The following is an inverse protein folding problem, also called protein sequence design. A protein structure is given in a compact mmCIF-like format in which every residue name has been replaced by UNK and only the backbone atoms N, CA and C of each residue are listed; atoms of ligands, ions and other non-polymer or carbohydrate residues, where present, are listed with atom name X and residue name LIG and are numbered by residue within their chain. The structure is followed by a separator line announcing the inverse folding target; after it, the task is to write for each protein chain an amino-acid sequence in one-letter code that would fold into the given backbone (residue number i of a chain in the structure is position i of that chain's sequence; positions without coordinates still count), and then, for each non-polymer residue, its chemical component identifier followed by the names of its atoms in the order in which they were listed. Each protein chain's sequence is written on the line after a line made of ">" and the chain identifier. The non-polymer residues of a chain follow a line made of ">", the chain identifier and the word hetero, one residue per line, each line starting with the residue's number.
data_IF_998788187120
#
_entry.id   IF_998788187120
#
_cell.length_a   1.000
_cell.length_b   1.000
_cell.length_c   1.000
_cell.angle_alpha   90.00
_cell.angle_beta   90.00
_cell.angle_gamma   90.00
#
_symmetry.space_group_name_H-M   'P 1'
#
loop_
_entity.id
_entity.type
_entity.pdbx_description
1 polymer ?
#
# COMPACT_ATOMS: atom_id res chain seq x y z
N UNK A 1 33.93 40.76 18.60
CA UNK A 1 33.09 39.80 19.68
C UNK A 1 32.22 38.91 19.02
N UNK A 2 31.52 38.05 20.16
CA UNK A 2 30.66 36.66 19.70
C UNK A 2 29.68 37.09 20.65
N UNK A 3 28.08 36.73 20.43
CA UNK A 3 27.38 36.88 21.42
C UNK A 3 26.91 35.28 20.87
N UNK A 4 26.74 34.06 21.97
CA UNK A 4 25.97 33.46 22.04
C UNK A 4 24.64 33.62 23.14
N UNK A 5 23.89 32.49 22.48
CA UNK A 5 22.53 32.53 23.58
C UNK A 5 22.33 30.63 23.76
N UNK A 6 22.44 30.38 24.86
CA UNK A 6 22.44 28.64 25.68
C UNK A 6 21.36 29.29 26.01
N UNK A 7 20.42 28.16 26.00
CA UNK A 7 18.94 27.78 26.60
C UNK A 7 18.46 26.33 26.72
N UNK A 8 19.04 25.90 27.71
CA UNK A 8 18.63 24.51 28.16
C UNK A 8 17.36 24.65 28.72
N UNK A 9 16.51 23.51 28.41
CA UNK A 9 15.46 22.83 29.21
C UNK A 9 15.15 21.62 28.81
N UNK A 10 15.59 20.34 29.65
CA UNK A 10 14.56 19.31 30.15
C UNK A 10 13.83 18.69 29.30
N UNK A 11 14.40 17.54 29.13
CA UNK A 11 13.56 16.15 29.31
C UNK A 11 12.63 15.90 30.80
N UNK A 12 11.24 15.15 30.67
CA UNK A 12 11.08 14.22 31.94
C UNK A 12 10.61 12.69 31.26
N UNK A 13 11.75 11.63 31.72
CA UNK A 13 11.53 10.50 31.78
C UNK A 13 10.55 9.86 33.05
N UNK A 14 9.63 9.14 32.48
CA UNK A 14 8.56 7.77 33.27
C UNK A 14 8.82 7.95 34.89
N UNK A 15 7.39 8.00 35.08
CA UNK A 15 6.94 7.59 36.52
C UNK A 15 5.79 6.68 35.96
N UNK A 16 6.33 5.12 36.65
CA UNK A 16 5.51 4.04 36.64
C UNK A 16 4.46 4.30 38.14
N UNK A 17 3.72 4.06 38.28
CA UNK A 17 2.64 3.88 39.63
C UNK A 17 1.41 2.39 38.86
N UNK A 18 1.69 1.78 39.65
CA UNK A 18 0.40 0.57 40.18
C UNK A 18 -0.23 0.46 41.08
N UNK A 19 -1.43 0.16 41.24
CA UNK A 19 -2.33 0.34 42.32
C UNK A 19 -3.43 -1.18 42.36
N UNK A 20 -2.78 -2.14 42.34
CA UNK A 20 -3.56 -3.50 42.31
C UNK A 20 -4.17 -3.51 44.13
N UNK A 21 -5.06 -3.57 44.76
CA UNK A 21 -5.92 -3.95 45.33
C UNK A 21 -7.49 -3.29 45.85
N UNK A 22 -8.19 -4.40 44.71
CA UNK A 22 -9.72 -4.74 46.12
C UNK A 22 -9.95 -6.33 45.30
N UNK A 23 -10.12 -6.74 47.02
CA UNK A 23 -10.58 -8.09 46.69
C UNK A 23 -12.35 -7.99 46.63
N UNK A 24 -13.18 -8.32 46.13
CA UNK A 24 -14.36 -9.09 46.74
C UNK A 24 -14.65 -10.48 46.15
N UNK A 25 -15.22 -11.73 45.91
CA UNK A 25 -15.52 -12.88 45.89
C UNK A 25 -16.99 -13.47 45.70
N UNK A 26 -17.29 -13.87 45.01
CA UNK A 26 -18.68 -15.27 45.22
C UNK A 26 -18.86 -15.87 43.86
N UNK A 27 -19.72 -16.95 43.95
CA UNK A 27 -20.53 -17.02 42.61
C UNK A 27 -19.55 -18.26 41.40
N UNK A 28 -19.65 -19.63 42.05
CA UNK A 28 -19.39 -20.27 41.19
C UNK A 28 -20.69 -20.95 40.72
N UNK A 29 -20.87 -20.90 39.21
CA UNK A 29 -21.95 -21.85 38.75
C UNK A 29 -21.74 -22.74 37.11
N UNK A 30 -21.96 -24.33 37.98
CA UNK A 30 -21.68 -25.21 36.91
C UNK A 30 -23.28 -25.25 35.87
N UNK A 31 -23.05 -25.20 34.76
CA UNK A 31 -24.05 -26.22 33.96
C UNK A 31 -23.43 -26.59 32.68
N UNK A 32 -24.03 -27.48 32.33
CA UNK A 32 -23.36 -28.74 31.24
C UNK A 32 -23.71 -28.19 29.98
N UNK A 33 -23.54 -29.16 28.61
CA UNK A 33 -23.34 -28.90 27.46
C UNK A 33 -25.42 -29.48 27.02
N UNK A 34 -25.48 -29.11 26.16
CA UNK A 34 -25.87 -30.09 25.24
C UNK A 34 -25.85 -30.13 24.06
N UNK A 35 -25.28 -31.14 23.17
CA UNK A 35 -24.90 -31.42 21.60
C UNK A 35 -25.74 -31.16 20.41
N UNK A 36 -24.70 -30.88 19.70
CA UNK A 36 -24.73 -31.16 18.15
C UNK A 36 -26.07 -30.64 17.14
N UNK A 37 -25.69 -29.92 16.55
CA UNK A 37 -26.10 -29.55 15.17
C UNK A 37 -25.01 -29.55 14.32
N UNK A 38 -25.24 -29.47 12.58
CA UNK A 38 -24.20 -29.48 12.07
C UNK A 38 -24.37 -28.06 11.25
N UNK A 39 -23.12 -27.72 10.73
CA UNK A 39 -22.64 -26.23 10.64
C UNK A 39 -23.04 -26.44 8.56
N UNK A 40 -24.23 -25.76 7.94
CA UNK A 40 -24.66 -25.61 6.78
C UNK A 40 -23.44 -24.96 6.47
N UNK A 41 -22.48 -25.20 5.20
CA UNK A 41 -21.38 -24.50 4.46
C UNK A 41 -22.55 -23.77 3.64
N UNK A 42 -22.98 -22.35 3.64
CA UNK A 42 -24.02 -21.54 2.39
C UNK A 42 -22.74 -21.68 1.42
N UNK A 43 -23.05 -22.31 0.02
CA UNK A 43 -21.90 -22.64 -0.67
C UNK A 43 -23.34 -21.86 -2.06
N UNK A 44 -22.69 -20.20 -2.01
CA UNK A 44 -23.30 -19.47 -3.24
C UNK A 44 -22.69 -19.85 -4.60
N UNK A 45 -23.32 -20.58 -5.35
CA UNK A 45 -23.01 -20.59 -6.55
C UNK A 45 -23.41 -19.23 -7.56
N UNK A 46 -21.89 -18.86 -8.00
CA UNK A 46 -22.17 -17.82 -9.20
C UNK A 46 -21.39 -18.35 -10.49
N UNK A 47 -21.99 -18.24 -11.52
CA UNK A 47 -20.97 -18.39 -13.06
C UNK A 47 -20.66 -16.84 -13.41
N UNK A 48 -19.69 -16.88 -13.97
CA UNK A 48 -18.76 -17.01 -14.39
C UNK A 48 -17.71 -16.25 -13.97
N UNK A 49 -16.12 -17.12 -14.50
CA UNK A 49 -15.31 -16.62 -13.17
C UNK A 49 -15.07 -16.07 -12.57
N UNK A 50 -16.20 -16.70 -10.92
CA UNK A 50 -16.28 -16.51 -9.78
C UNK A 50 -15.10 -16.92 -9.19
N UNK A 51 -13.73 -15.80 -8.65
CA UNK A 51 -12.79 -16.45 -7.71
C UNK A 51 -13.00 -16.40 -6.33
N UNK A 52 -12.58 -17.43 -5.79
CA UNK A 52 -13.09 -17.28 -4.15
C UNK A 52 -11.92 -16.33 -3.72
N UNK A 53 -13.17 -15.64 -2.87
CA UNK A 53 -12.00 -14.54 -2.01
C UNK A 53 -11.26 -15.03 -0.90
N UNK A 54 -10.11 -14.38 -0.75
CA UNK A 54 -8.83 -15.38 -0.07
C UNK A 54 -8.88 -14.53 1.54
N UNK A 55 -9.76 -13.25 1.69
CA UNK A 55 -10.26 -13.42 2.84
C UNK A 55 -11.34 -14.09 3.45
N UNK A 56 -10.78 -15.13 4.53
CA UNK A 56 -12.05 -15.43 5.48
C UNK A 56 -12.86 -14.46 5.94
N UNK A 57 -14.18 -14.53 5.55
CA UNK A 57 -15.40 -14.01 6.80
C UNK A 57 -15.67 -15.37 7.58
N UNK A 58 -15.48 -15.14 8.30
CA UNK A 58 -15.55 -16.68 9.75
C UNK A 58 -15.63 -15.94 11.09
N UNK A 59 -17.07 -15.29 10.95
CA UNK A 59 -17.29 -14.41 12.53
C UNK A 59 -18.87 -14.32 12.21
N UNK A 60 -19.37 -15.02 13.27
CA UNK A 60 -20.85 -15.32 12.77
C UNK A 60 -21.54 -14.08 13.75
N UNK A 61 -21.29 -12.82 14.28
CA UNK A 61 -21.91 -11.72 14.41
C UNK A 61 -22.05 -10.50 14.09
N UNK A 62 -20.45 -9.83 13.07
CA UNK A 62 -20.58 -8.76 12.51
C UNK A 62 -20.91 -8.78 11.52
N UNK A 63 -20.81 -10.37 10.59
CA UNK A 63 -21.08 -10.23 9.18
C UNK A 63 -21.84 -9.55 8.31
N UNK A 64 -23.26 -9.59 9.27
CA UNK A 64 -24.96 -8.59 8.47
C UNK A 64 -24.61 -7.49 8.31
N UNK A 65 -23.59 -6.70 8.37
CA UNK A 65 -23.70 -5.09 7.69
C UNK A 65 -22.68 -4.76 7.77
N UNK A 66 -21.83 -4.88 7.63
CA UNK A 66 -20.46 -4.34 6.84
C UNK A 66 -20.04 -5.32 5.57
N UNK A 67 -20.14 -6.45 5.45
CA UNK A 67 -19.85 -7.24 4.51
C UNK A 67 -21.49 -7.27 3.29
N UNK A 68 -22.57 -7.06 4.39
CA UNK A 68 -23.71 -6.77 3.16
C UNK A 68 -23.09 -5.28 2.49
N UNK A 69 -22.95 -4.42 3.31
CA UNK A 69 -22.31 -3.04 2.44
C UNK A 69 -21.50 -2.88 1.56
N UNK A 70 -20.38 -3.73 1.87
CA UNK A 70 -19.41 -4.04 1.19
C UNK A 70 -19.61 -4.84 -0.69
N UNK A 71 -21.09 -5.77 -0.20
CA UNK A 71 -21.45 -6.30 -1.22
C UNK A 71 -22.42 -5.45 -1.92
N UNK A 72 -23.27 -4.55 -1.48
CA UNK A 72 -24.16 -3.27 -1.89
C UNK A 72 -23.68 -2.70 -2.80
N UNK A 73 -21.93 -2.04 -2.40
CA UNK A 73 -21.60 -1.15 -3.03
C UNK A 73 -20.90 -2.18 -4.13
N UNK A 74 -20.54 -3.27 -4.04
CA UNK A 74 -19.98 -4.52 -4.93
C UNK A 74 -20.76 -4.55 -6.28
N UNK A 75 -22.27 -4.43 -5.76
CA UNK A 75 -23.15 -5.03 -6.96
C UNK A 75 -23.34 -4.10 -8.02
N UNK A 76 -22.92 -2.53 -7.87
CA UNK A 76 -23.26 -1.20 -8.33
C UNK A 76 -21.74 -0.97 -8.68
N UNK A 77 -20.81 -1.64 -8.17
CA UNK A 77 -19.30 -1.04 -8.97
C UNK A 77 -18.86 -1.72 -10.20
N UNK A 78 -18.98 -0.22 -11.31
CA UNK A 78 -17.94 -0.87 -12.25
C UNK A 78 -16.95 -1.04 -12.45
N UNK A 79 -16.10 -1.93 -11.73
CA UNK A 79 -14.63 -1.88 -11.99
C UNK A 79 -14.28 -2.62 -13.41
N UNK A 80 -12.96 -1.98 -13.88
CA UNK A 80 -12.77 -2.30 -15.00
C UNK A 80 -11.97 -3.67 -15.21
N UNK A 81 -11.73 -4.36 -16.28
CA UNK A 81 -11.41 -5.78 -16.45
C UNK A 81 -10.17 -6.20 -16.15
N UNK A 82 -9.13 -5.02 -15.58
CA UNK A 82 -7.87 -5.76 -15.27
C UNK A 82 -8.20 -6.42 -13.98
N UNK A 83 -8.88 -5.31 -13.32
CA UNK A 83 -9.55 -6.16 -11.74
C UNK A 83 -10.12 -7.41 -11.99
N UNK A 84 -11.14 -7.25 -12.25
CA UNK A 84 -12.19 -8.64 -12.64
C UNK A 84 -12.15 -9.38 -13.15
N UNK A 85 -10.81 -9.37 -13.66
CA UNK A 85 -9.92 -10.81 -14.47
C UNK A 85 -9.51 -11.35 -13.18
N UNK A 86 -9.14 -10.45 -12.50
CA UNK A 86 -7.99 -11.31 -10.99
C UNK A 86 -8.11 -11.20 -9.81
N UNK A 87 -9.30 -10.18 -9.55
CA UNK A 87 -10.05 -10.21 -8.12
C UNK A 87 -11.96 -10.58 -7.97
N UNK A 88 -12.68 -11.01 -6.84
CA UNK A 88 -13.64 -10.71 -6.90
C UNK A 88 -14.19 -9.12 -6.42
N UNK A 89 -14.80 -8.52 -7.03
CA UNK A 89 -15.05 -6.83 -6.99
C UNK A 89 -14.96 -6.69 -4.83
N UNK A 90 -15.90 -7.47 -4.88
CA UNK A 90 -16.26 -7.15 -2.55
C UNK A 90 -15.10 -7.12 -2.18
N UNK A 91 -14.07 -8.13 -2.82
CA UNK A 91 -12.88 -8.21 -1.96
C UNK A 91 -11.72 -7.06 -2.40
N UNK A 92 -12.04 -6.85 -3.71
CA UNK A 92 -10.82 -5.95 -3.82
C UNK A 92 -10.89 -4.51 -3.72
N UNK A 93 -12.64 -3.99 -3.38
CA UNK A 93 -12.74 -3.07 -2.54
C UNK A 93 -12.99 -3.16 -1.14
N UNK A 94 -12.87 -4.38 -0.38
CA UNK A 94 -12.63 -4.34 0.44
C UNK A 94 -10.81 -4.19 1.07
N UNK A 95 -10.20 -5.05 0.64
CA UNK A 95 -8.49 -4.43 0.60
C UNK A 95 -7.95 -3.24 0.04
N UNK A 96 -8.76 -1.75 -0.44
CA UNK A 96 -8.77 -0.89 -1.01
C UNK A 96 -9.91 0.09 -0.59
N UNK A 97 -9.86 0.05 1.20
CA UNK A 97 -10.54 0.79 1.69
C UNK A 97 -10.54 1.66 2.25
N UNK A 98 -9.69 2.53 1.97
CA UNK A 98 -9.32 3.93 2.48
C UNK A 98 -9.82 5.11 1.84
N UNK A 99 -9.21 6.71 2.23
CA UNK A 99 -9.93 7.58 1.19
C UNK A 99 -9.19 7.56 0.02
N UNK A 100 -7.64 7.96 0.36
CA UNK A 100 -6.78 7.96 -1.09
C UNK A 100 -6.59 6.95 -1.41
N UNK A 101 -6.18 5.85 -0.38
CA UNK A 101 -5.85 4.98 -0.80
C UNK A 101 -6.98 3.63 -0.75
N UNK A 102 -7.98 4.24 -1.64
CA UNK A 102 -9.19 3.79 -1.66
C UNK A 102 -9.51 3.24 -3.42
N UNK A 103 -10.53 1.86 -3.70
CA UNK A 103 -10.12 1.37 -4.83
C UNK A 103 -10.08 1.90 -6.72
N UNK A 104 -10.17 3.44 -6.44
CA UNK A 104 -9.74 4.11 -7.75
C UNK A 104 -8.12 4.25 -7.51
N UNK A 105 -7.38 4.66 -6.50
CA UNK A 105 -6.15 4.59 -6.77
C UNK A 105 -4.74 3.44 -6.93
N UNK A 106 -5.16 1.94 -6.54
CA UNK A 106 -4.33 1.12 -7.17
C UNK A 106 -5.07 0.75 -8.99
N UNK A 107 -6.11 0.77 -9.07
CA UNK A 107 -6.49 1.01 -10.76
C UNK A 107 -5.87 2.42 -11.76
N UNK A 108 -6.02 3.33 -11.14
CA UNK A 108 -5.19 4.65 -11.73
C UNK A 108 -3.44 4.28 -11.56
N UNK A 109 -3.07 3.81 -10.41
CA UNK A 109 -1.78 3.44 -10.48
C UNK A 109 -1.55 2.56 -11.10
N UNK A 110 -1.98 1.08 -11.23
CA UNK A 110 -1.63 -0.19 -12.77
C UNK A 110 -2.26 0.05 -14.10
N UNK A 111 -2.82 1.60 -14.29
CA UNK A 111 -3.35 1.82 -15.49
C UNK A 111 -1.70 3.17 -15.88
N UNK A 112 -1.32 3.25 -15.18
CA UNK A 112 0.12 4.19 -15.67
C UNK A 112 0.97 3.45 -15.59
N UNK A 113 1.34 2.28 -14.48
CA UNK A 113 2.56 1.14 -14.55
C UNK A 113 2.70 0.43 -16.25
N UNK A 114 1.31 0.04 -16.21
CA UNK A 114 1.54 -0.54 -17.56
C UNK A 114 1.80 0.12 -18.85
N UNK A 115 0.99 1.18 -18.72
CA UNK A 115 1.52 2.56 -19.98
C UNK A 115 3.31 2.73 -20.17
N UNK A 116 3.82 3.73 -18.51
CA UNK A 116 5.40 3.30 -18.61
C UNK A 116 6.07 2.40 -19.08
N UNK A 117 5.54 1.20 -18.22
CA UNK A 117 6.17 -0.06 -18.59
C UNK A 117 6.24 -0.36 -20.11
N UNK A 118 5.52 -0.20 -21.09
CA UNK A 118 5.28 -0.62 -22.37
C UNK A 118 6.17 0.87 -22.87
N UNK A 119 6.20 1.92 -22.60
CA UNK A 119 6.87 3.37 -22.99
C UNK A 119 8.62 3.13 -22.97
N UNK A 120 9.02 2.48 -21.88
CA UNK A 120 10.01 2.22 -21.23
C UNK A 120 10.37 0.87 -22.37
N UNK A 121 10.06 -0.13 -22.82
CA UNK A 121 9.94 -1.08 -23.56
C UNK A 121 10.42 -2.10 -23.65
N UNK A 122 9.30 -2.49 -21.64
CA UNK A 122 8.95 -3.57 -21.42
C UNK A 122 8.55 -4.17 -21.94
N UNK A 123 8.34 -5.70 -22.42
CA UNK A 123 7.24 -6.39 -22.98
C UNK A 123 6.23 -6.51 -22.04
N UNK A 124 5.09 -6.55 -23.18
CA UNK A 124 3.63 -6.74 -22.64
C UNK A 124 3.32 -7.52 -21.81
N UNK A 125 3.65 -8.48 -21.47
CA UNK A 125 3.65 -9.58 -20.31
C UNK A 125 4.27 -9.47 -19.25
N UNK A 126 5.25 -8.49 -19.41
CA UNK A 126 6.72 -7.86 -18.24
C UNK A 126 5.15 -6.72 -17.53
N UNK A 127 4.62 -6.08 -18.62
CA UNK A 127 4.06 -4.91 -18.35
C UNK A 127 2.60 -4.85 -17.63
N UNK A 128 2.00 -6.43 -17.92
CA UNK A 128 0.97 -7.16 -17.19
C UNK A 128 0.94 -7.57 -16.09
N UNK A 129 2.34 -8.02 -15.58
CA UNK A 129 2.53 -8.16 -14.41
C UNK A 129 2.91 -7.04 -13.44
N UNK A 130 3.30 -5.94 -14.22
CA UNK A 130 3.58 -4.92 -12.84
C UNK A 130 2.09 -4.30 -13.32
N UNK A 131 1.40 -4.33 -13.86
CA UNK A 131 -0.03 -3.84 -13.93
C UNK A 131 -0.53 -4.60 -12.89
N UNK A 132 -0.27 -5.86 -12.54
CA UNK A 132 -1.12 -6.91 -11.96
C UNK A 132 -0.37 -6.81 -10.34
N UNK A 133 0.71 -6.43 -9.79
CA UNK A 133 1.49 -6.37 -8.67
C UNK A 133 0.71 -4.66 -8.53
N UNK A 134 1.04 -3.99 -9.08
CA UNK A 134 -0.22 -2.65 -8.53
C UNK A 134 -1.91 -2.21 -8.31
N UNK A 135 -1.97 -3.29 -8.97
CA UNK A 135 -3.63 -3.79 -7.96
C UNK A 135 -3.53 -4.46 -6.68
N UNK A 136 -2.14 -4.78 -6.18
CA UNK A 136 -2.21 -5.27 -4.96
C UNK A 136 -1.44 -4.23 -3.93
N UNK A 137 -0.69 -3.55 -4.61
CA UNK A 137 0.17 -2.89 -3.44
C UNK A 137 0.00 -2.24 -2.29
N UNK A 138 -1.57 -1.67 -1.76
CA UNK A 138 -2.33 -1.54 -0.62
C UNK A 138 -2.94 -2.21 -0.23
N UNK A 139 -3.51 -3.61 -0.81
CA UNK A 139 -3.60 -4.62 -0.37
C UNK A 139 -4.09 -4.72 1.17
N UNK A 140 -4.48 -3.91 2.22
CA UNK A 140 -4.62 -3.60 3.64
C UNK A 140 -6.25 -3.59 4.14
N UNK A 141 -6.18 -4.83 4.11
CA UNK A 141 -7.25 -4.86 4.97
C UNK A 141 -7.76 -4.10 6.09
N UNK A 142 -8.28 -3.37 6.38
CA UNK A 142 -8.55 -1.94 7.15
C UNK A 142 -9.38 -2.81 8.21
N UNK A 143 -8.81 -3.53 8.17
CA UNK A 143 -9.97 -4.25 10.04
C UNK A 143 -8.79 -4.81 10.91
N UNK A 144 -9.05 -3.67 11.75
CA UNK A 144 -7.85 -3.55 13.07
C UNK A 144 -8.57 -4.87 13.93
N UNK A 145 -7.30 -5.61 14.43
CA UNK A 145 -8.15 -7.28 15.62
C UNK A 145 -7.51 -6.40 16.93
N UNK A 146 -9.03 -6.21 18.02
CA UNK A 146 -8.40 -5.55 18.89
C UNK A 146 -7.23 -6.74 20.14
N UNK A 147 -6.79 -6.31 21.01
CA UNK A 147 -6.11 -7.16 22.08
C UNK A 147 -7.03 -8.20 23.02
N UNK A 148 -8.09 -8.33 22.48
CA UNK A 148 -9.41 -9.32 23.39
C UNK A 148 -9.64 -10.10 21.74
N UNK A 149 -8.82 -10.20 20.32
CA UNK A 149 -9.79 -10.78 19.46
C UNK A 149 -10.56 -10.17 18.73
N UNK A 150 -11.63 -9.11 19.00
CA UNK A 150 -12.68 -8.08 18.13
C UNK A 150 -12.17 -7.81 16.91
N UNK A 151 -12.56 -7.65 15.56
CA UNK A 151 -12.50 -7.21 14.78
C UNK A 151 -13.11 -5.64 14.86
N UNK A 152 -12.53 -4.53 14.07
CA UNK A 152 -13.16 -3.30 13.94
C UNK A 152 -12.52 -2.83 12.78
N UNK A 153 -13.60 -2.29 12.31
CA UNK A 153 -12.64 -1.09 10.66
C UNK A 153 -11.84 -0.31 11.64
N UNK A 154 -10.98 -0.15 10.69
CA UNK A 154 -10.15 0.87 11.17
C UNK A 154 -10.91 2.30 10.88
N UNK A 155 -11.07 2.92 11.80
CA UNK A 155 -11.47 4.67 11.61
C UNK A 155 -11.00 5.13 10.40
N UNK A 156 -12.34 5.54 9.65
CA UNK A 156 -11.79 6.65 8.05
C UNK A 156 -10.68 7.24 8.52
N UNK A 157 -9.73 7.13 7.30
CA UNK A 157 -8.31 8.23 7.44
C UNK A 157 -6.94 7.46 7.19
N UNK A 158 -6.82 6.00 7.88
CA UNK A 158 -5.85 5.25 7.76
C UNK A 158 -5.27 4.61 6.53
N UNK A 159 -4.09 5.41 5.89
CA UNK A 159 -3.11 4.78 5.33
C UNK A 159 -3.14 3.16 4.99
N UNK A 160 -3.06 2.80 3.60
CA UNK A 160 -2.00 1.27 3.47
C UNK A 160 -0.57 1.11 4.09
N UNK A 161 -0.63 0.18 4.92
CA UNK A 161 0.87 -0.37 5.05
C UNK A 161 1.22 -1.46 4.55
N UNK A 162 2.38 -1.29 3.76
CA UNK A 162 2.97 -2.28 2.69
C UNK A 162 3.28 -3.41 3.89
N UNK A 163 3.62 -3.26 4.79
CA UNK A 163 3.93 -4.61 5.67
C UNK A 163 2.96 -5.70 6.49
N UNK A 164 1.48 -4.79 5.70
CA UNK A 164 0.10 -5.46 5.85
C UNK A 164 0.02 -6.54 4.51
N UNK A 165 0.31 -5.34 3.68
CA UNK A 165 -0.06 -6.13 2.26
C UNK A 165 1.04 -7.61 2.01
N UNK A 166 2.00 -7.04 2.49
CA UNK A 166 3.08 -7.98 2.36
C UNK A 166 2.84 -9.03 3.13
N UNK A 167 1.58 -8.98 4.23
CA UNK A 167 1.71 -10.17 5.09
C UNK A 167 0.56 -10.94 5.06
N UNK A 168 -0.63 -9.84 3.92
CA UNK A 168 -1.74 -10.31 2.91
C UNK A 168 -1.42 -11.58 2.04
N UNK A 169 -0.24 -11.12 1.36
CA UNK A 169 0.22 -11.96 0.36
C UNK A 169 1.25 -13.45 0.67
N UNK A 170 1.66 -13.35 2.09
CA UNK A 170 2.37 -14.34 2.57
C UNK A 170 1.26 -15.31 2.97
N UNK A 171 0.26 -14.87 4.10
CA UNK A 171 -0.88 -16.03 4.33
C UNK A 171 -1.64 -16.53 2.73
N UNK A 172 -1.84 -15.90 1.87
CA UNK A 172 -2.37 -16.00 0.56
C UNK A 172 -1.38 -16.77 -0.57
N UNK A 173 -0.41 -16.87 -0.61
CA UNK A 173 0.81 -16.88 -1.49
C UNK A 173 -0.40 -17.87 -2.65
N UNK A 174 -0.10 -19.03 -2.22
CA UNK A 174 -0.69 -19.96 -3.24
C UNK A 174 -1.51 -20.15 -4.05
N UNK A 175 -2.73 -19.43 -3.44
CA UNK A 175 -3.93 -19.27 -4.29
C UNK A 175 -3.96 -17.73 -5.01
N UNK A 176 -2.85 -16.95 -4.42
CA UNK A 176 -2.53 -15.65 -4.90
C UNK A 176 -1.60 -16.03 -6.63
N UNK A 177 -0.75 -17.27 -6.07
CA UNK A 177 0.02 -17.88 -7.27
C UNK A 177 -1.21 -18.36 -8.39
N UNK A 178 -1.86 -19.20 -8.22
CA UNK A 178 -2.65 -19.29 -9.02
C UNK A 178 -3.36 -18.84 -9.49
N UNK A 179 -4.05 -17.88 -8.90
CA UNK A 179 -5.35 -16.60 -9.55
C UNK A 179 -4.40 -15.86 -10.68
N UNK A 180 -2.95 -15.03 -9.93
CA UNK A 180 -2.11 -14.37 -10.96
C UNK A 180 -1.89 -15.46 -12.40
N UNK A 181 -1.65 -16.44 -12.14
CA UNK A 181 -0.47 -17.44 -12.62
C UNK A 181 0.74 -17.25 -12.44
N UNK A 182 1.12 -16.39 -11.28
CA UNK A 182 2.74 -16.03 -11.12
C UNK A 182 3.20 -17.02 -10.69
N UNK A 183 4.83 -17.93 -11.33
CA UNK A 183 5.82 -18.52 -10.85
C UNK A 183 6.06 -18.29 -9.30
N UNK A 184 6.61 -18.93 -8.06
CA UNK A 184 7.60 -18.95 -6.98
C UNK A 184 8.55 -17.78 -7.15
N UNK A 185 9.27 -17.47 -8.35
CA UNK A 185 9.88 -16.27 -8.55
C UNK A 185 9.14 -15.17 -8.96
N UNK A 186 8.03 -14.87 -9.54
CA UNK A 186 7.34 -13.36 -10.42
C UNK A 186 6.38 -12.98 -8.40
N UNK A 187 6.22 -14.44 -7.67
CA UNK A 187 5.43 -13.79 -6.31
C UNK A 187 6.59 -13.21 -5.46
N UNK A 188 7.72 -13.63 -5.34
CA UNK A 188 8.79 -12.94 -4.70
C UNK A 188 9.24 -11.46 -5.15
N UNK A 189 9.23 -11.44 -6.56
CA UNK A 189 9.36 -10.48 -7.37
C UNK A 189 8.29 -9.42 -7.01
N UNK A 190 7.32 -9.68 -7.27
CA UNK A 190 5.97 -8.56 -6.50
C UNK A 190 6.02 -8.48 -4.99
N UNK A 191 6.45 -9.09 -4.28
CA UNK A 191 6.91 -8.50 -2.86
C UNK A 191 8.19 -7.35 -2.37
N UNK A 192 8.88 -7.78 -3.43
CA UNK A 192 10.57 -6.74 -3.82
C UNK A 192 9.99 -5.79 -4.51
N UNK A 193 8.99 -5.50 -5.22
CA UNK A 193 8.40 -4.44 -5.63
C UNK A 193 7.46 -3.77 -4.69
N UNK A 194 6.31 -4.36 -4.21
CA UNK A 194 5.80 -3.64 -3.12
C UNK A 194 6.16 -2.84 -1.52
N UNK A 195 7.17 -4.25 -1.39
CA UNK A 195 8.26 -3.91 -0.67
C UNK A 195 9.12 -2.32 -0.56
N UNK A 196 8.92 -1.80 -2.42
CA UNK A 196 9.60 -0.61 -1.56
C UNK A 196 8.86 0.59 -2.62
N UNK A 197 7.56 0.41 -2.70
CA UNK A 197 6.66 1.61 -2.46
C UNK A 197 6.51 2.52 -1.21
N UNK A 198 6.71 1.98 -0.48
CA UNK A 198 6.59 2.40 0.97
C UNK A 198 7.34 3.46 1.18
N UNK A 199 6.55 4.60 2.30
CA UNK A 199 7.21 5.69 1.65
C UNK A 199 7.18 6.55 3.31
N UNK A 200 8.15 7.30 3.80
CA UNK A 200 9.78 7.07 3.24
C UNK A 200 10.53 6.21 2.83
N UNK A 201 10.85 5.59 1.51
CA UNK A 201 11.80 4.27 1.71
C UNK A 201 13.25 4.54 2.65
N UNK A 202 13.00 4.14 3.78
CA UNK A 202 14.21 4.55 4.40
C UNK A 202 14.53 3.35 6.09
N UNK A 203 15.93 3.55 6.31
CA UNK A 203 16.45 2.61 7.24
C UNK A 203 15.75 3.03 8.51
N UNK A 204 15.13 4.16 9.09
CA UNK A 204 14.29 4.49 10.11
C UNK A 204 13.29 3.38 10.65
N UNK A 205 13.20 2.84 11.68
CA UNK A 205 11.92 1.79 12.50
C UNK A 205 11.04 2.69 12.39
N UNK A 206 10.31 3.11 11.38
CA UNK A 206 8.66 3.72 11.11
C UNK A 206 7.46 2.52 11.98
N UNK A 207 7.83 1.05 11.08
CA UNK A 207 7.07 0.19 11.98
C UNK A 207 6.73 0.15 13.26
N UNK A 208 5.63 1.06 13.56
CA UNK A 208 5.76 0.69 14.92
C UNK A 208 4.70 -0.40 15.14
N UNK A 209 4.65 -1.56 16.46
CA UNK A 209 4.13 -2.74 16.48
C UNK A 209 2.78 -2.36 15.98
N UNK A 210 3.08 -3.50 14.22
CA UNK A 210 1.58 -4.47 14.15
C UNK A 210 1.45 -5.66 14.45
N UNK A 211 0.81 -5.44 15.65
CA UNK A 211 0.09 -6.73 16.28
C UNK A 211 -0.18 -7.61 15.28
N UNK A 212 0.20 -9.46 15.63
CA UNK A 212 0.02 -10.32 14.51
C UNK A 212 1.22 -10.39 13.63
N UNK A 213 2.31 -9.35 13.09
CA UNK A 213 2.69 -9.42 12.12
C UNK A 213 4.48 -9.47 12.37
N UNK A 214 4.71 -10.87 12.90
CA UNK A 214 6.00 -11.06 13.56
C UNK A 214 6.81 -11.24 12.53
N UNK A 215 7.11 -11.24 11.10
CA UNK A 215 7.53 -11.43 10.41
C UNK A 215 8.28 -10.08 9.83
N UNK A 216 7.36 -8.55 10.13
CA UNK A 216 7.47 -6.94 9.49
C UNK A 216 7.86 -6.67 11.13
N UNK A 217 7.59 -6.76 11.97
CA UNK A 217 7.21 -5.76 13.10
C UNK A 217 9.16 -5.13 13.19
N UNK A 218 8.89 -4.47 13.48
CA UNK A 218 10.46 -3.70 13.87
C UNK A 218 11.44 -3.49 12.87
N UNK A 219 11.42 -3.97 11.45
CA UNK A 219 11.94 -3.92 10.22
C UNK A 219 11.50 -1.83 9.84
N UNK A 220 12.70 -1.50 9.08
CA UNK A 220 12.79 -0.39 8.17
C UNK A 220 12.34 -0.50 6.70
N UNK A 221 11.30 0.26 6.09
CA UNK A 221 11.63 0.07 5.15
C UNK A 221 12.39 -0.63 4.00
N UNK A 222 13.55 0.07 4.25
CA UNK A 222 14.82 -0.55 3.27
C UNK A 222 14.84 -1.69 3.44
N UNK A 223 14.91 -2.09 5.17
CA UNK A 223 15.24 -3.55 5.22
C UNK A 223 14.28 -4.81 4.74
N UNK A 224 13.30 -4.23 4.60
CA UNK A 224 12.13 -5.30 4.41
C UNK A 224 11.97 -5.44 2.94
N UNK A 225 12.29 -4.59 2.03
CA UNK A 225 12.87 -4.23 0.58
C UNK A 225 14.30 -5.22 0.25
N UNK A 226 15.21 -5.18 0.94
CA UNK A 226 16.70 -5.23 0.66
C UNK A 226 16.40 -7.16 1.50
N UNK A 227 15.26 -7.30 2.39
CA UNK A 227 15.20 -9.25 2.50
C UNK A 227 14.59 -9.49 1.67
N UNK A 228 13.49 -9.11 1.04
CA UNK A 228 13.00 -9.26 -0.39
C UNK A 228 13.54 -9.57 -2.00
N UNK A 229 14.25 -8.60 -1.91
CA UNK A 229 15.50 -8.39 -2.93
C UNK A 229 16.67 -9.51 -3.04
N UNK A 230 16.61 -9.70 -1.64
CA UNK A 230 17.95 -10.93 -1.42
C UNK A 230 17.70 -12.68 -1.85
N UNK A 231 16.05 -12.57 -1.68
CA UNK A 231 15.74 -13.91 -1.82
C UNK A 231 15.55 -14.31 -3.63
N UNK A 232 16.05 -13.52 -3.83
CA UNK A 232 15.75 -12.90 -5.75
C UNK A 232 17.55 -13.42 -6.29
N UNK A 233 17.19 -14.51 -7.64
CA UNK A 233 18.57 -14.39 -8.38
C UNK A 233 19.22 -12.79 -8.28
N UNK A 234 20.33 -12.97 -8.68
CA UNK A 234 20.78 -11.59 -8.88
C UNK A 234 20.95 -10.82 -10.00
N UNK A 235 20.40 -11.18 -11.07
CA UNK A 235 20.12 -11.20 -12.39
C UNK A 235 18.51 -9.82 -12.46
N UNK A 236 17.99 -10.89 -11.36
CA UNK A 236 16.28 -10.36 -11.45
C UNK A 236 16.45 -9.19 -10.27
N UNK A 237 17.63 -9.27 -9.19
CA UNK A 237 16.95 -7.80 -8.39
C UNK A 237 17.99 -6.59 -8.75
N UNK A 238 18.66 -6.56 -10.09
CA UNK A 238 18.71 -5.08 -10.94
C UNK A 238 16.88 -5.06 -11.50
N UNK A 239 16.54 -6.43 -12.39
CA UNK A 239 15.45 -5.81 -13.05
C UNK A 239 14.56 -5.43 -12.36
N UNK A 240 14.30 -5.85 -11.02
CA UNK A 240 13.40 -5.57 -10.38
C UNK A 240 13.53 -3.94 -9.90
N UNK A 241 14.62 -3.26 -9.28
CA UNK A 241 15.14 -2.35 -8.78
C UNK A 241 15.28 -1.41 -10.09
N UNK A 242 14.46 -1.71 -11.50
CA UNK A 242 14.41 -0.76 -12.46
C UNK A 242 12.80 -0.89 -13.03
N UNK A 243 12.46 -1.89 -12.54
CA UNK A 243 10.85 -1.87 -12.81
C UNK A 243 9.98 -0.77 -11.52
N UNK A 244 10.90 -0.72 -10.12
CA UNK A 244 10.27 -0.44 -9.32
C UNK A 244 10.45 1.01 -9.47
N UNK A 245 11.26 1.68 -10.10
CA UNK A 245 11.47 3.32 -10.03
C UNK A 245 9.82 3.20 -11.28
N UNK A 246 9.76 2.46 -12.26
CA UNK A 246 8.65 2.70 -13.20
C UNK A 246 6.93 2.78 -12.30
N UNK A 247 6.91 1.95 -11.12
CA UNK A 247 5.92 1.58 -10.42
C UNK A 247 5.74 2.95 -9.29
N UNK A 248 7.25 3.01 -8.50
CA UNK A 248 6.81 4.28 -7.97
C UNK A 248 7.00 5.50 -8.36
N UNK A 249 7.03 5.88 -9.64
CA UNK A 249 6.57 7.15 -10.52
C UNK A 249 5.18 6.73 -10.84
N UNK A 250 4.75 5.58 -11.04
CA UNK A 250 3.37 5.75 -11.70
C UNK A 250 2.34 5.90 -10.52
N UNK A 251 2.93 5.55 -9.30
CA UNK A 251 2.39 5.86 -8.28
C UNK A 251 2.25 7.39 -7.53
N UNK A 252 3.39 8.19 -7.74
CA UNK A 252 3.40 9.42 -7.16
C UNK A 252 2.41 10.10 -8.19
N UNK A 253 2.13 10.09 -9.75
CA UNK A 253 1.41 10.52 -10.78
C UNK A 253 0.42 10.38 -10.99
N UNK A 254 -0.33 9.14 -10.69
CA UNK A 254 -1.69 8.68 -11.23
C UNK A 254 -2.87 9.45 -11.16
N UNK A 255 -2.77 10.01 -10.09
CA UNK A 255 -3.75 10.58 -9.75
C UNK A 255 -3.71 11.84 -10.49
N UNK A 256 -2.65 12.71 -10.58
CA UNK A 256 -2.91 13.77 -11.50
C UNK A 256 -3.33 13.35 -13.00
N UNK A 257 -2.96 12.36 -13.46
CA UNK A 257 -2.73 12.11 -14.98
C UNK A 257 -4.38 12.01 -15.34
N UNK A 258 -5.38 12.20 -14.70
CA UNK A 258 -6.97 11.90 -15.35
C UNK A 258 -8.01 13.44 -15.14
N UNK A 259 -6.32 14.64 -14.53
CA UNK A 259 -7.09 16.31 -15.00
C UNK A 259 -7.37 16.68 -13.31
N UNK A 260 -7.71 18.07 -13.87
CA UNK A 260 -7.53 19.14 -12.58
C UNK A 260 -8.53 18.84 -11.61
N UNK A 261 -9.55 18.25 -11.60
CA UNK A 261 -10.63 17.86 -10.19
C UNK A 261 -10.15 16.51 -9.73
N UNK A 262 -9.67 15.53 -10.67
CA UNK A 262 -9.24 14.30 -9.94
C UNK A 262 -7.89 14.60 -8.84
N UNK A 263 -6.70 15.52 -9.50
CA UNK A 263 -5.54 15.91 -8.57
C UNK A 263 -6.61 16.71 -7.73
N UNK A 264 -7.44 17.54 -7.52
CA UNK A 264 -7.87 18.43 -6.16
C UNK A 264 -8.82 17.25 -5.38
N UNK A 265 -9.20 16.54 -6.01
CA UNK A 265 -10.34 14.87 -5.17
C UNK A 265 -9.22 14.58 -4.53
N UNK A 266 -7.91 13.74 -5.12
CA UNK A 266 -7.32 13.06 -4.65
C UNK A 266 -6.48 14.16 -3.34
N UNK A 267 -6.39 15.24 -3.47
CA UNK A 267 -5.44 16.31 -2.52
C UNK A 267 -6.18 15.84 -1.36
N UNK A 268 -7.81 16.63 -1.55
CA UNK A 268 -8.89 16.80 -0.54
C UNK A 268 -8.71 15.36 0.29
N UNK A 269 -8.46 13.93 -0.48
CA UNK A 269 -8.90 13.15 0.37
C UNK A 269 -7.72 12.57 1.23
N UNK A 270 -6.26 12.81 0.73
CA UNK A 270 -4.88 12.90 1.11
C UNK A 270 -5.05 13.91 2.26
N UNK A 271 -5.69 14.70 2.06
CA UNK A 271 -5.95 15.67 3.63
C UNK A 271 -6.59 14.95 4.28
N UNK A 272 -7.29 13.96 4.08
CA UNK A 272 -8.42 13.72 4.77
C UNK A 272 -7.55 12.53 5.89
N UNK A 273 -7.03 11.75 4.86
CA UNK A 273 -6.02 10.35 5.26
C UNK A 273 -4.28 10.68 5.98
N UNK A 274 -4.70 11.90 6.13
CA UNK A 274 -3.33 12.32 6.89
C UNK A 274 -4.20 13.25 8.42
N UNK A 275 -5.06 13.62 8.60
CA UNK A 275 -5.47 14.60 9.76
C UNK A 275 -5.05 15.68 10.11
N UNK A 276 -3.48 15.49 9.59
CA UNK A 276 -2.74 16.51 10.34
C UNK A 276 -2.01 17.62 9.19
N UNK A 277 -2.63 17.81 8.35
CA UNK A 277 -2.21 18.67 6.95
C UNK A 277 -2.82 19.42 5.95
N UNK A 278 -3.44 20.45 5.89
CA UNK A 278 -4.94 20.78 5.57
C UNK A 278 -4.63 20.98 4.04
N UNK A 279 -5.81 20.50 3.64
CA UNK A 279 -6.26 20.75 2.23
C UNK A 279 -5.89 21.76 1.53
N UNK A 280 -5.28 22.70 1.70
CA UNK A 280 -5.45 24.81 1.25
C UNK A 280 -4.12 24.31 0.96
N UNK A 281 -2.87 23.80 2.51
CA UNK A 281 -1.68 23.75 1.89
C UNK A 281 -1.30 22.79 1.08
N UNK A 282 -2.25 21.39 1.23
CA UNK A 282 -1.45 20.45 0.07
C UNK A 282 -1.63 20.84 -1.06
N UNK A 283 -2.77 21.31 -1.65
CA UNK A 283 -2.97 22.25 -2.75
C UNK A 283 -2.40 23.07 -3.42
N UNK A 284 -2.00 24.18 -2.25
CA UNK A 284 -1.04 25.08 -2.93
C UNK A 284 0.27 24.60 -2.77
N UNK A 285 0.85 23.31 -2.23
CA UNK A 285 2.04 22.35 -2.84
C UNK A 285 1.86 21.62 -3.77
N UNK A 286 0.77 21.14 -4.03
CA UNK A 286 0.72 20.23 -5.70
C UNK A 286 1.21 21.04 -6.42
N UNK A 287 1.56 21.94 -7.02
CA UNK A 287 2.62 22.57 -8.47
C UNK A 287 3.94 22.15 -8.09
N UNK A 288 4.81 22.34 -6.60
CA UNK A 288 5.79 22.14 -6.57
C UNK A 288 6.07 20.51 -6.30
N UNK A 289 5.45 19.38 -5.86
CA UNK A 289 4.78 18.42 -5.63
C UNK A 289 4.91 17.88 -7.29
N UNK A 290 4.30 18.25 -8.41
CA UNK A 290 4.47 18.10 -10.17
C UNK A 290 5.86 17.58 -10.32
N UNK A 291 6.38 19.63 -9.86
CA UNK A 291 7.89 19.60 -10.41
C UNK A 291 8.63 18.38 -9.79
N UNK A 292 8.26 18.22 -8.71
CA UNK A 292 9.23 16.93 -7.68
C UNK A 292 8.93 15.48 -8.62
N UNK A 293 7.92 15.31 -9.64
CA UNK A 293 7.98 13.63 -9.90
C UNK A 293 9.10 13.38 -10.46
N UNK A 294 9.58 12.36 -9.91
CA UNK A 294 10.36 11.37 -10.75
C UNK A 294 11.84 12.16 -10.22
N UNK A 295 11.75 13.01 -9.11
CA UNK A 295 13.29 13.70 -8.70
C UNK A 295 13.20 13.03 -6.81
N UNK A 296 13.97 12.97 -5.84
CA UNK A 296 14.13 13.25 -5.26
C UNK A 296 14.05 14.77 -4.64
N UNK A 297 13.21 15.51 -4.50
CA UNK A 297 12.90 16.58 -4.26
C UNK A 297 13.16 17.36 -2.73
N UNK A 298 14.16 18.20 -2.98
CA UNK A 298 14.15 18.44 -1.51
C UNK A 298 13.16 18.29 0.12
N UNK A 299 12.30 19.31 -0.85
CA UNK A 299 11.19 19.34 -0.16
C UNK A 299 10.75 18.05 0.52
N UNK A 300 11.03 16.86 0.05
CA UNK A 300 10.68 15.55 0.27
C UNK A 300 12.04 14.19 0.83
N UNK A 301 13.15 15.35 0.90
CA UNK A 301 14.25 14.61 1.39
C UNK A 301 14.25 14.49 2.62
N UNK A 302 14.10 12.69 3.27
CA UNK A 302 15.75 12.19 2.71
C UNK A 302 15.71 10.72 2.20
N UNK A 303 16.59 10.32 1.38
CA UNK A 303 16.91 8.81 1.07
C UNK A 303 16.33 7.61 -0.05
N UNK A 304 15.58 8.25 -0.95
CA UNK A 304 14.83 7.26 -1.73
C UNK A 304 16.06 7.07 -2.86
N UNK A 305 17.01 7.44 -3.43
CA UNK A 305 17.95 7.48 -4.01
C UNK A 305 19.12 7.00 -3.75
N UNK A 306 19.03 7.33 -1.96
CA UNK A 306 20.60 7.05 -1.75
C UNK A 306 20.35 5.65 -1.01
N UNK A 307 19.31 5.41 -0.09
CA UNK A 307 18.50 4.36 -0.06
C UNK A 307 18.68 2.94 -1.11
N UNK A 308 18.12 3.67 -2.16
CA UNK A 308 18.42 2.84 -3.79
C UNK A 308 19.61 2.44 -4.36
N UNK A 309 20.55 3.74 -4.15
CA UNK A 309 21.95 3.24 -4.48
C UNK A 309 23.01 2.47 -3.26
N UNK A 310 22.49 2.98 -2.14
CA UNK A 310 23.66 2.21 -1.23
C UNK A 310 22.48 0.22 -1.17
N UNK A 311 21.58 0.28 -1.25
CA UNK A 311 20.79 -0.72 -1.58
C UNK A 311 21.96 -1.44 -3.11
N UNK A 312 21.75 -1.17 -4.26
CA UNK A 312 22.93 -1.51 -5.50
C UNK A 312 23.99 -1.56 -4.72
N UNK A 313 24.65 -0.73 -3.82
CA UNK A 313 26.01 -1.55 -3.49
C UNK A 313 25.97 -2.77 -2.39
N UNK A 314 25.25 -2.57 -1.70
CA UNK A 314 24.86 -3.59 -0.58
C UNK A 314 24.27 -5.23 -1.51
N UNK A 315 24.23 -5.07 -1.96
CA UNK A 315 23.82 -6.21 -3.03
C UNK A 315 25.16 -6.44 -4.19
N UNK A 316 25.74 -5.25 -4.29
CA UNK A 316 26.44 -5.88 -5.30
C UNK A 316 26.31 -5.80 -7.01
N UNK A 317 25.46 -4.75 -7.44
CA UNK A 317 24.70 -4.47 -8.11
C UNK A 317 25.22 -3.61 -9.37
N UNK A 318 26.31 -2.79 -8.94
CA UNK A 318 27.50 -1.89 -9.55
C UNK A 318 27.27 -1.96 -10.66
N UNK A 319 26.75 -1.62 -11.84
CA UNK A 319 26.75 -1.28 -13.33
C UNK A 319 25.96 -2.80 -14.29
N UNK A 320 25.34 -3.39 -13.12
CA UNK A 320 24.15 -4.07 -13.09
C UNK A 320 22.69 -3.34 -13.45
N UNK A 321 22.45 -2.89 -12.50
CA UNK A 321 20.93 -1.90 -12.30
C UNK A 321 20.88 -0.23 -12.37
N UNK A 322 20.59 -0.30 -13.77
CA UNK A 322 20.30 0.77 -13.91
C UNK A 322 19.59 2.26 -12.79
N UNK A 323 19.51 3.35 -12.67
CA UNK A 323 19.12 4.25 -12.01
C UNK A 323 17.85 5.27 -13.24
N UNK A 324 16.82 5.43 -13.42
CA UNK A 324 16.44 6.27 -14.33
C UNK A 324 16.56 7.88 -14.22
N UNK A 325 16.94 8.63 -14.87
CA UNK A 325 16.92 10.33 -14.64
C UNK A 325 15.28 10.47 -14.56
N UNK A 326 14.91 11.49 -13.73
CA UNK A 326 13.78 12.21 -13.80
C UNK A 326 12.88 12.31 -15.35
N UNK A 327 14.06 13.18 -16.54
CA UNK A 327 13.67 13.21 -18.06
C UNK A 327 13.60 11.80 -18.30
N UNK A 328 13.96 10.33 -17.96
CA UNK A 328 13.74 9.29 -18.39
C UNK A 328 12.16 8.95 -17.58
N UNK A 329 11.99 8.94 -16.79
CA UNK A 329 10.75 8.74 -15.99
C UNK A 329 9.82 9.70 -16.69
N UNK A 330 9.76 10.50 -17.17
CA UNK A 330 8.75 11.67 -17.59
C UNK A 330 8.66 11.22 -19.00
N UNK A 331 9.84 10.97 -19.81
CA UNK A 331 9.67 10.03 -20.95
C UNK A 331 9.22 9.20 -21.51
N UNK A 332 8.28 7.78 -20.20
CA UNK A 332 7.63 7.33 -19.97
C UNK A 332 6.02 7.62 -20.07
N UNK A 333 6.08 8.79 -19.91
CA UNK A 333 4.30 9.26 -20.39
C UNK A 333 3.91 9.49 -21.52
N UNK A 334 2.87 9.55 -21.67
CA UNK A 334 2.02 9.60 -23.17
C UNK A 334 2.65 11.32 -23.51
N UNK A 335 2.32 11.80 -24.31
CA UNK A 335 2.33 13.50 -24.89
C UNK A 335 0.80 13.80 -24.25
N UNK A 336 -0.10 13.29 -24.02
CA UNK A 336 -1.59 13.48 -23.49
C UNK A 336 -1.21 13.88 -21.73
N UNK A 337 -0.61 12.68 -21.56
CA UNK A 337 -0.57 12.55 -19.95
C UNK A 337 0.44 13.57 -19.83
N UNK A 338 1.61 14.00 -20.09
CA UNK A 338 2.42 14.84 -19.97
C UNK A 338 1.80 16.36 -19.74
N UNK A 339 0.44 16.78 -21.06
CA UNK A 339 -0.04 17.96 -21.09
C UNK A 339 -1.03 18.06 -19.87
N UNK A 340 -2.17 17.01 -19.47
CA UNK A 340 -2.72 16.66 -18.60
C UNK A 340 -2.21 17.55 -17.24
N UNK A 341 -0.78 16.74 -17.10
CA UNK A 341 0.02 17.68 -15.78
C UNK A 341 0.67 18.97 -15.83
N UNK A 342 0.61 19.19 -17.07
CA UNK A 342 1.13 20.81 -16.86
C UNK A 342 -0.05 21.35 -16.83
N UNK A 343 -1.63 20.69 -17.54
CA UNK A 343 -2.53 21.84 -17.49
C UNK A 343 -3.60 21.38 -15.64
N UNK A 344 -2.99 20.45 -14.53
CA UNK A 344 -3.15 20.53 -13.90
C UNK A 344 -2.17 21.46 -13.22
N UNK A 345 -0.75 21.51 -13.56
CA UNK A 345 -0.10 22.37 -12.37
C UNK A 345 -0.25 24.01 -12.60
N UNK A 346 -0.62 24.47 -13.84
CA UNK A 346 -1.36 25.44 -13.68
C UNK A 346 -2.80 26.07 -13.39
N UNK A 347 -3.95 25.28 -13.56
CA UNK A 347 -5.09 25.75 -12.67
C UNK A 347 -5.02 24.97 -11.35
N UNK A 348 -4.39 24.56 -10.63
CA UNK A 348 -3.65 24.25 -9.35
C UNK A 348 -2.89 25.83 -8.80
N UNK A 349 -2.13 26.60 -9.45
CA UNK A 349 -1.03 27.45 -9.36
C UNK A 349 -2.00 28.89 -9.43
N UNK A 350 -3.21 29.24 -9.61
CA UNK A 350 -4.00 30.32 -9.80
C UNK A 350 -5.21 30.44 -8.62
#
# INVERSE_FOLDING_TARGET
>A
MRVGFQTNINRPERIFQNPASRKAASGQIKTEQPSSAPQERITLQGREGSFKPLVSLSGDTLLNQASQSALDVASGANLPSMVTSRFAPAEFLMLNSGDYHGAEHPVKVAKATETFAKNAGISKERAEFLRDVSLLHDADERILMDGNGNYSYADKGVKARVPVTLAFMDLNQDALQERMGWSKGEFQEAKALIAGTEHPLNDNVGAGRINNLPHYDGKSAARVLKEQLSALPKQRQSQVLEELQIMRFADQSAEYLDGVESARTSVKDLASELEVVPYDALLKGTPNFIDGLGKDNEAFADLPVQTGRALITELGLEGQARIFTPQELHGFMSSDQSRTLAEVKENISR
#
